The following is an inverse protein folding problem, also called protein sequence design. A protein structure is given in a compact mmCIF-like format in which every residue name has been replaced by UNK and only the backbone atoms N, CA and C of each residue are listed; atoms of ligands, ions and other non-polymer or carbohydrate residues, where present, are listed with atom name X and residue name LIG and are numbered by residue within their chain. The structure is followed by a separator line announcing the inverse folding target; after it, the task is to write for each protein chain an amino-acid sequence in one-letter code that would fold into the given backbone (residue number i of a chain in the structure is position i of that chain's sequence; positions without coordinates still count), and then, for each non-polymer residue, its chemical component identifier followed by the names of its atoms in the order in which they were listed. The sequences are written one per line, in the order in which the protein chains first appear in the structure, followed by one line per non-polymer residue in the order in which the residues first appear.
data_IF_890305273126
#
_entry.id   IF_890305273126
#
_cell.length_a   1.000
_cell.length_b   1.000
_cell.length_c   1.000
_cell.angle_alpha   90.00
_cell.angle_beta   90.00
_cell.angle_gamma   90.00
#
_symmetry.space_group_name_H-M   'P 1'
#
loop_
_entity.id
_entity.type
_entity.pdbx_description
1 polymer ?
#
# COMPACT_ATOMS: atom_id res chain seq x y z
N UNK A 1 18.17 18.90 -2.11
CA UNK A 1 16.67 18.52 -1.35
C UNK A 1 16.92 18.42 -0.53
N UNK A 2 16.16 18.93 0.66
CA UNK A 2 16.25 19.21 2.09
C UNK A 2 15.28 17.80 2.57
N UNK A 3 15.50 16.90 2.92
CA UNK A 3 15.00 16.13 3.44
C UNK A 3 13.96 16.64 4.62
N UNK A 4 12.58 16.85 4.98
CA UNK A 4 11.89 17.39 6.18
C UNK A 4 11.52 15.71 6.68
N UNK A 5 11.66 15.61 7.69
CA UNK A 5 11.08 14.46 8.34
C UNK A 5 9.33 15.08 9.04
N UNK A 6 8.59 14.31 8.78
CA UNK A 6 7.09 14.52 9.22
C UNK A 6 6.62 13.09 9.34
N UNK A 7 5.76 13.78 10.24
CA UNK A 7 4.87 12.74 11.53
C UNK A 7 3.82 12.64 10.59
N UNK A 8 3.24 11.67 9.77
CA UNK A 8 1.85 10.93 9.20
C UNK A 8 1.31 10.79 10.39
N UNK A 9 0.04 10.69 10.56
CA UNK A 9 -1.11 10.21 11.71
C UNK A 9 -1.65 9.31 11.23
N UNK A 10 -1.84 8.15 10.94
CA UNK A 10 -2.41 7.00 10.35
C UNK A 10 -3.06 5.62 11.48
N UNK A 11 -4.18 5.51 11.21
CA UNK A 11 -4.79 3.91 12.08
C UNK A 11 -4.42 2.92 11.31
N UNK A 12 -4.46 1.97 12.53
CA UNK A 12 -3.98 0.49 12.12
C UNK A 12 -4.80 0.21 10.80
N UNK A 13 -5.92 0.45 10.90
CA UNK A 13 -7.10 0.07 10.05
C UNK A 13 -6.76 0.58 8.31
N UNK A 14 -6.36 2.04 8.44
CA UNK A 14 -5.84 2.12 7.25
C UNK A 14 -4.62 1.69 6.70
N UNK A 15 -3.72 1.28 7.49
CA UNK A 15 -2.12 0.40 7.42
C UNK A 15 -3.09 -0.42 6.19
N UNK A 16 -3.09 -1.36 7.07
CA UNK A 16 -4.33 -2.84 6.45
C UNK A 16 -4.70 -2.65 5.63
N UNK A 17 -5.32 -1.29 4.82
CA UNK A 17 -6.15 -1.11 3.80
C UNK A 17 -5.08 -0.78 2.75
N UNK A 18 -3.69 -0.46 2.78
CA UNK A 18 -2.74 -0.02 1.95
C UNK A 18 -2.11 -1.25 1.77
N UNK A 19 -1.80 -2.04 2.63
CA UNK A 19 -0.75 -3.45 2.82
C UNK A 19 -1.87 -4.47 2.37
N UNK A 20 -3.05 -4.64 2.34
CA UNK A 20 -4.31 -5.70 1.96
C UNK A 20 -5.23 -5.36 1.08
N UNK A 21 -5.56 -5.99 -0.28
CA UNK A 21 -6.33 -5.79 -1.14
C UNK A 21 -7.34 -6.52 -0.43
N UNK A 22 -7.16 -7.52 0.12
CA UNK A 22 -7.85 -8.62 0.79
C UNK A 22 -8.08 -9.63 -0.45
N UNK A 23 -7.94 -9.00 -1.40
CA UNK A 23 -8.05 -10.03 -2.75
C UNK A 23 -6.58 -10.68 -2.82
N UNK A 24 -6.25 -12.16 -2.96
CA UNK A 24 -4.91 -12.37 -3.21
C UNK A 24 -3.85 -12.59 -4.82
N UNK A 25 -4.99 -11.95 -5.43
CA UNK A 25 -4.80 -11.88 -6.88
C UNK A 25 -4.31 -10.16 -7.22
N UNK A 26 -4.62 -9.71 -6.18
CA UNK A 26 -4.71 -8.17 -6.62
C UNK A 26 -3.10 -7.69 -5.52
N UNK A 27 -2.36 -7.26 -5.79
CA UNK A 27 -0.61 -6.93 -5.38
C UNK A 27 -1.41 -6.04 -4.48
N UNK A 28 -0.67 -5.98 -3.17
CA UNK A 28 -0.80 -4.90 -2.34
C UNK A 28 -0.61 -3.76 -2.52
N UNK A 29 -1.26 -2.50 -2.41
CA UNK A 29 -1.42 -1.23 -3.32
C UNK A 29 0.07 -0.62 -3.34
N UNK A 30 0.84 -1.20 -2.21
CA UNK A 30 2.24 -0.84 -1.60
C UNK A 30 3.25 -1.80 -3.13
N UNK A 31 3.13 -3.23 -2.96
CA UNK A 31 3.34 -4.05 -4.22
C UNK A 31 3.33 -3.34 -5.49
N UNK A 32 2.37 -3.06 -5.96
CA UNK A 32 2.09 -2.17 -6.95
C UNK A 32 3.57 -0.76 -7.38
N UNK A 33 3.82 -0.12 -6.37
CA UNK A 33 5.00 0.49 -6.07
C UNK A 33 6.45 -0.40 -6.50
N UNK A 34 6.32 -1.33 -5.98
CA UNK A 34 7.93 -2.19 -6.30
C UNK A 34 7.83 -2.76 -7.37
N UNK A 35 6.83 -3.28 -8.58
CA UNK A 35 6.88 -3.94 -9.40
C UNK A 35 6.84 -2.44 -11.13
N UNK A 36 6.90 -1.42 -10.74
CA UNK A 36 7.15 -0.42 -11.64
C UNK A 36 8.66 0.64 -11.79
N UNK A 37 9.43 0.46 -12.55
CA UNK A 37 10.74 1.04 -12.53
C UNK A 37 10.71 2.74 -12.49
N UNK A 38 10.37 3.00 -10.90
CA UNK A 38 10.53 4.33 -10.70
C UNK A 38 11.93 4.60 -10.57
N UNK A 39 12.50 6.13 -10.23
CA UNK A 39 13.62 6.27 -10.30
C UNK A 39 14.35 5.70 -8.84
N UNK A 40 15.44 5.53 -8.82
CA UNK A 40 15.98 4.78 -7.93
C UNK A 40 16.23 5.36 -6.34
N UNK A 41 16.02 6.45 -6.36
CA UNK A 41 15.92 7.30 -5.02
C UNK A 41 14.17 7.16 -4.37
N UNK A 42 13.38 7.16 -5.48
CA UNK A 42 12.02 6.93 -5.24
C UNK A 42 11.42 5.48 -4.63
N UNK A 43 12.42 4.17 -5.37
CA UNK A 43 11.95 2.97 -4.61
C UNK A 43 12.93 3.19 -3.51
N UNK A 44 13.79 3.50 -3.27
CA UNK A 44 14.69 3.11 -1.87
C UNK A 44 13.58 3.90 -0.66
N UNK A 45 13.19 5.18 -0.91
CA UNK A 45 12.83 5.82 -0.17
C UNK A 45 10.99 5.52 0.41
N UNK A 46 10.30 5.04 -0.94
CA UNK A 46 9.14 4.02 -0.65
C UNK A 46 9.78 2.55 0.37
N UNK A 47 10.48 1.75 -0.41
CA UNK A 47 11.18 0.66 0.38
C UNK A 47 11.25 1.38 1.99
N UNK A 48 11.64 2.40 2.10
CA UNK A 48 12.31 2.75 3.67
C UNK A 48 10.86 3.10 4.69
N UNK A 49 9.92 3.75 3.78
CA UNK A 49 8.71 3.64 4.18
C UNK A 49 7.54 2.49 4.25
N UNK A 50 7.79 1.14 3.56
CA UNK A 50 7.23 -0.37 3.65
C UNK A 50 8.03 -0.73 4.85
N UNK A 51 8.75 -0.67 5.07
CA UNK A 51 9.65 -1.14 6.38
C UNK A 51 9.33 -0.69 7.84
N UNK A 52 8.65 0.45 7.56
CA UNK A 52 8.19 1.58 8.86
C UNK A 52 6.67 0.79 8.86
N UNK A 53 5.79 0.83 7.97
CA UNK A 53 4.46 0.00 8.03
C UNK A 53 4.63 -1.34 8.38
N UNK A 54 5.79 -1.73 8.19
CA UNK A 54 5.91 -3.27 8.18
C UNK A 54 6.41 -3.66 9.76
N UNK A 55 7.40 -2.91 10.25
CA UNK A 55 7.43 -3.16 11.52
C UNK A 55 5.61 -2.54 12.45
N UNK A 56 5.30 -1.39 11.95
CA UNK A 56 4.13 -1.16 13.03
C UNK A 56 3.03 -2.50 12.51
N UNK A 57 2.50 -2.69 11.35
CA UNK A 57 1.65 -4.13 11.05
C UNK A 57 2.34 -5.32 12.54
N UNK A 58 3.53 -5.87 12.01
CA UNK A 58 4.08 -6.13 13.39
C UNK A 58 3.68 -6.00 15.13
N UNK A 59 3.90 -4.64 15.06
CA UNK A 59 3.82 -4.11 16.42
C UNK A 59 2.16 -4.96 16.63
N UNK A 60 0.76 -4.39 15.61
CA UNK A 60 -0.48 -4.79 16.07
C UNK A 60 -0.67 -5.94 15.72
N UNK A 61 -0.14 -7.01 14.65
CA UNK A 61 -0.37 -8.56 14.97
C UNK A 61 0.19 -8.90 16.67
N UNK A 62 1.03 -8.19 16.74
CA UNK A 62 1.21 -8.89 18.33
C UNK A 62 0.31 -9.03 19.25
N UNK A 63 -0.20 -7.62 19.17
CA UNK A 63 -1.10 -6.62 20.25
C UNK A 63 -2.28 -7.53 20.08
N UNK A 64 -3.17 -7.66 18.34
CA UNK A 64 -4.06 -9.05 18.08
C UNK A 64 -3.31 -10.17 18.48
N UNK A 65 -2.96 -11.16 18.62
CA UNK A 65 -2.30 -12.46 19.27
C UNK A 65 -2.41 -12.45 20.45
N UNK A 66 -2.21 -11.19 21.32
CA UNK A 66 -2.40 -11.65 22.67
C UNK A 66 -4.20 -11.29 23.28
N UNK A 67 -4.86 -10.31 21.66
CA UNK A 67 -5.88 -10.19 22.40
C UNK A 67 -6.94 -11.65 22.52
N UNK A 68 -6.65 -12.20 21.18
CA UNK A 68 -6.61 -13.22 20.88
C UNK A 68 -6.32 -14.24 22.02
N UNK A 69 -5.42 -14.76 22.41
CA UNK A 69 -4.85 -15.55 23.95
C UNK A 69 -5.89 -15.53 24.74
N UNK A 70 -5.96 -13.74 25.47
CA UNK A 70 -6.54 -13.72 26.51
C UNK A 70 -8.15 -14.03 26.57
N UNK A 71 -8.53 -14.41 25.35
CA UNK A 71 -10.23 -14.45 25.18
C UNK A 71 -10.44 -16.11 24.11
N UNK A 72 -9.61 -16.89 24.12
CA UNK A 72 -9.55 -18.34 24.05
C UNK A 72 -10.13 -19.30 24.79
N UNK A 73 -11.54 -20.21 24.12
CA UNK A 73 -11.63 -20.96 24.99
C UNK A 73 -10.73 -22.23 25.13
N UNK A 74 -10.52 -22.81 26.41
CA UNK A 74 -9.38 -23.71 26.69
C UNK A 74 -10.34 -25.03 26.89
N UNK A 75 -10.00 -26.32 26.49
CA UNK A 75 -9.84 -27.32 27.21
C UNK A 75 -9.89 -27.96 28.59
N UNK A 76 -10.03 -29.08 29.20
CA UNK A 76 -9.84 -29.18 30.33
C UNK A 76 -8.35 -29.46 31.09
N UNK A 77 -7.63 -29.77 29.91
CA UNK A 77 -6.28 -29.76 29.60
C UNK A 77 -5.57 -28.59 29.56
N UNK A 78 -6.21 -27.21 29.16
CA UNK A 78 -5.89 -25.95 29.30
C UNK A 78 -5.22 -26.07 28.17
N UNK A 79 -5.43 -26.92 26.71
CA UNK A 79 -5.06 -26.76 25.19
C UNK A 79 -6.31 -25.79 24.68
N UNK A 80 -5.65 -24.84 23.64
CA UNK A 80 -6.97 -23.81 22.75
C UNK A 80 -7.51 -24.99 22.11
N UNK A 81 -8.63 -24.81 22.00
CA UNK A 81 -9.97 -25.57 21.35
C UNK A 81 -9.77 -24.62 19.74
N UNK A 82 -9.44 -25.09 19.02
CA UNK A 82 -10.14 -25.41 17.52
C UNK A 82 -11.37 -24.85 17.00
N UNK A 83 -11.54 -23.61 16.39
CA UNK A 83 -12.29 -23.33 15.39
C UNK A 83 -12.94 -23.77 14.12
N UNK A 84 -11.68 -23.55 13.47
CA UNK A 84 -11.26 -23.85 11.98
C UNK A 84 -10.05 -23.88 11.96
N UNK A 85 -9.76 -24.93 10.77
CA UNK A 85 -8.98 -24.90 9.93
C UNK A 85 -8.48 -24.99 8.62
N UNK A 86 -8.21 -24.04 7.95
CA UNK A 86 -8.28 -24.08 6.85
C UNK A 86 -6.93 -24.95 5.61
N UNK A 87 -7.33 -24.91 4.66
CA UNK A 87 -6.92 -25.91 3.76
C UNK A 87 -4.90 -25.52 3.35
N UNK A 88 -4.92 -24.56 4.11
CA UNK A 88 -3.91 -23.71 3.90
C UNK A 88 -2.72 -24.01 5.30
N UNK A 89 -3.07 -24.92 6.26
CA UNK A 89 -2.72 -25.24 7.48
C UNK A 89 -3.12 -23.83 8.57
N UNK A 90 -3.92 -23.01 8.00
CA UNK A 90 -3.96 -22.09 8.92
C UNK A 90 -5.08 -22.60 10.19
N UNK A 91 -4.68 -22.14 11.31
CA UNK A 91 -6.07 -21.93 12.50
C UNK A 91 -6.61 -21.17 13.20
N UNK A 92 -8.29 -21.10 12.91
CA UNK A 92 -8.68 -20.21 14.38
C UNK A 92 -9.47 -20.75 15.34
N UNK A 93 -8.93 -20.10 15.91
CA UNK A 93 -8.87 -20.88 17.30
C UNK A 93 -10.25 -20.20 18.09
N UNK A 94 -11.08 -20.92 18.70
CA UNK A 94 -12.66 -20.59 19.20
C UNK A 94 -12.40 -19.42 20.48
N UNK A 95 -13.22 -18.26 20.19
CA UNK A 95 -13.21 -17.18 21.17
C UNK A 95 -14.37 -17.92 22.37
N UNK A 96 -13.85 -17.65 23.87
CA UNK A 96 -14.84 -17.62 24.62
C UNK A 96 -16.27 -16.62 24.05
N UNK A 97 -17.57 -17.27 24.14
CA UNK A 97 -18.74 -16.54 23.16
C UNK A 97 -19.23 -15.38 24.70
N UNK A 98 -18.68 -15.59 25.84
CA UNK A 98 -19.13 -14.18 27.24
C UNK A 98 -18.34 -13.01 26.66
N UNK A 99 -16.96 -13.42 26.44
CA UNK A 99 -16.06 -12.43 26.25
C UNK A 99 -16.00 -11.72 24.82
N UNK A 100 -16.74 -12.31 23.65
CA UNK A 100 -16.58 -12.42 22.37
C UNK A 100 -17.44 -10.69 21.93
N UNK A 101 -18.03 -10.14 22.51
CA UNK A 101 -18.09 -8.50 22.78
C UNK A 101 -17.27 -7.79 23.08
N UNK A 102 -16.39 -8.08 23.87
CA UNK A 102 -15.65 -7.23 24.61
C UNK A 102 -14.09 -7.57 24.34
N UNK A 103 -14.04 -8.87 23.46
CA UNK A 103 -13.01 -9.01 22.51
C UNK A 103 -12.93 -8.35 20.82
N UNK A 104 -14.16 -8.23 20.45
CA UNK A 104 -14.45 -7.50 19.39
C UNK A 104 -14.37 -5.96 19.54
N UNK A 105 -14.62 -5.25 20.71
CA UNK A 105 -14.66 -4.02 21.11
C UNK A 105 -12.88 -3.64 21.16
N UNK A 106 -12.45 -4.52 21.67
CA UNK A 106 -11.10 -4.57 21.79
C UNK A 106 -9.98 -4.32 20.58
N UNK A 107 -10.77 -5.16 19.46
CA UNK A 107 -10.09 -5.50 18.11
C UNK A 107 -10.32 -3.85 17.72
N UNK A 108 -11.20 -3.43 18.02
CA UNK A 108 -12.05 -2.36 16.89
C UNK A 108 -11.17 -0.96 17.61
N UNK A 109 -11.02 -0.95 18.62
CA UNK A 109 -10.36 -0.04 19.47
C UNK A 109 -8.97 -0.03 19.21
N UNK A 110 -8.08 -1.34 18.87
CA UNK A 110 -7.17 -1.13 18.35
C UNK A 110 -6.89 -0.90 17.02
N UNK A 111 -7.97 -1.30 16.10
CA UNK A 111 -7.79 -1.10 14.42
C UNK A 111 -7.76 0.62 14.35
N UNK A 112 -8.26 1.23 15.26
CA UNK A 112 -8.87 2.57 15.14
C UNK A 112 -7.48 3.57 15.77
N UNK A 113 -6.82 2.80 16.38
CA UNK A 113 -5.56 3.51 17.28
C UNK A 113 -4.64 4.79 16.43
N UNK A 114 -4.58 5.65 16.26
CA UNK A 114 -3.88 6.67 15.75
C UNK A 114 -2.33 5.94 16.42
N UNK A 115 -1.74 5.88 14.86
CA UNK A 115 0.04 5.86 15.63
C UNK A 115 0.68 7.01 14.79
N UNK A 116 1.60 7.79 15.47
CA UNK A 116 2.56 8.03 14.11
C UNK A 116 4.13 7.69 13.70
N UNK A 117 3.60 7.77 12.43
CA UNK A 117 4.73 7.24 11.54
C UNK A 117 5.61 8.72 11.07
N UNK A 118 6.78 8.48 11.07
CA UNK A 118 8.10 9.55 10.86
C UNK A 118 8.40 9.03 9.58
N UNK A 119 7.85 10.18 8.61
CA UNK A 119 8.43 9.69 6.99
C UNK A 119 8.93 10.96 6.36
N UNK A 120 10.08 10.78 5.94
CA UNK A 120 10.61 11.94 5.03
C UNK A 120 9.22 11.95 4.03
N UNK A 121 8.71 13.29 3.65
CA UNK A 121 7.85 13.34 2.74
C UNK A 121 9.20 13.54 1.33
N UNK A 122 8.72 12.70 0.51
CA UNK A 122 9.56 13.26 -1.16
C UNK A 122 8.50 13.88 -2.10
N UNK A 123 9.03 14.86 -3.05
CA UNK A 123 8.69 15.39 -3.67
C UNK A 123 8.31 14.24 -5.21
N UNK A 124 7.12 13.84 -5.26
CA UNK A 124 7.37 13.28 -6.39
C UNK A 124 6.62 13.75 -7.54
N UNK A 125 7.17 13.79 -8.52
CA UNK A 125 6.79 14.22 -10.18
C UNK A 125 5.88 13.32 -10.85
N UNK A 126 4.54 14.01 -11.46
CA UNK A 126 3.53 13.09 -11.67
C UNK A 126 4.16 12.37 -13.17
N UNK A 127 5.22 12.96 -13.52
CA UNK A 127 5.80 12.24 -14.94
C UNK A 127 6.65 11.22 -14.28
N UNK A 128 6.99 10.90 -13.55
CA UNK A 128 7.81 9.75 -13.00
C UNK A 128 6.98 8.40 -12.34
N UNK A 129 5.28 8.86 -12.66
CA UNK A 129 4.57 8.00 -12.20
C UNK A 129 3.49 7.27 -13.12
N UNK A 130 3.93 8.05 -14.58
CA UNK A 130 3.15 7.40 -15.99
C UNK A 130 3.15 6.05 -16.11
N UNK A 131 1.85 5.71 -16.73
CA UNK A 131 2.34 4.89 -17.23
C UNK A 131 3.26 4.50 -18.96
N UNK A 132 3.03 3.89 -19.46
CA UNK A 132 4.25 3.42 -20.79
C UNK A 132 3.09 2.78 -21.66
N UNK A 133 2.58 3.42 -22.59
CA UNK A 133 1.67 2.64 -23.64
C UNK A 133 3.15 2.10 -25.00
N UNK A 134 2.74 1.26 -25.07
CA UNK A 134 3.77 0.60 -26.20
C UNK A 134 3.01 0.92 -27.64
N UNK A 135 3.80 1.37 -28.33
CA UNK A 135 2.93 1.90 -30.15
C UNK A 135 3.55 0.83 -30.94
N UNK A 136 2.41 0.85 -32.18
CA UNK A 136 2.40 -0.42 -32.98
C UNK A 136 3.94 -0.84 -33.69
N UNK A 137 4.59 0.22 -33.82
CA UNK A 137 6.17 -0.25 -33.89
C UNK A 137 7.42 -0.89 -32.57
N UNK A 138 6.23 -0.87 -31.41
CA UNK A 138 7.04 -1.79 -30.31
C UNK A 138 7.86 -0.31 -29.53
N UNK A 139 7.92 0.64 -29.59
CA UNK A 139 8.46 1.76 -28.61
C UNK A 139 7.49 2.20 -27.43
N UNK A 140 8.15 2.48 -26.08
CA UNK A 140 7.49 2.58 -25.29
C UNK A 140 6.88 4.41 -25.34
N UNK A 141 5.98 4.83 -25.18
CA UNK A 141 6.32 6.22 -25.45
C UNK A 141 5.26 6.62 -23.37
N UNK A 142 5.76 7.48 -22.89
CA UNK A 142 4.73 8.23 -21.61
C UNK A 142 3.47 8.06 -22.06
N UNK A 143 2.42 8.00 -21.11
CA UNK A 143 0.98 7.67 -21.27
C UNK A 143 0.62 9.21 -20.53
N UNK A 144 -0.52 9.67 -21.13
CA UNK A 144 -0.92 10.92 -20.14
C UNK A 144 -2.04 10.06 -19.41
N UNK A 145 -2.23 9.48 -19.13
CA UNK A 145 -2.72 8.31 -17.87
C UNK A 145 -1.65 8.13 -16.70
N UNK A 146 -2.09 8.53 -15.44
CA UNK A 146 -1.54 8.12 -13.90
C UNK A 146 -2.72 6.98 -13.52
N UNK A 147 -2.48 5.86 -13.19
CA UNK A 147 -3.40 5.50 -12.20
C UNK A 147 -3.88 6.05 -11.02
N UNK A 148 -5.03 6.41 -10.84
CA UNK A 148 -5.83 6.92 -10.08
C UNK A 148 -5.37 6.08 -8.76
N UNK A 149 -5.44 4.76 -8.54
CA UNK A 149 -4.92 4.13 -7.34
C UNK A 149 -3.43 4.13 -6.89
N UNK A 150 -2.71 4.40 -7.56
CA UNK A 150 -1.01 4.63 -7.44
C UNK A 150 -0.92 6.26 -6.62
N UNK A 151 -1.65 7.51 -7.45
CA UNK A 151 -1.89 8.49 -7.06
C UNK A 151 -2.71 8.46 -5.02
N UNK A 152 -4.00 7.62 -5.03
CA UNK A 152 -4.08 7.19 -4.00
C UNK A 152 -3.55 6.20 -2.86
N UNK A 153 -2.39 5.53 -3.59
CA UNK A 153 -1.53 4.77 -2.61
C UNK A 153 -0.24 5.93 -2.33
N UNK A 154 0.16 6.79 -3.10
CA UNK A 154 1.38 7.61 -2.71
C UNK A 154 0.86 9.01 -2.01
N UNK A 155 -0.19 9.46 -2.10
CA UNK A 155 -0.76 10.77 -1.53
C UNK A 155 -0.51 10.66 -0.24
N UNK A 156 -0.29 9.41 1.03
CA UNK A 156 -0.82 9.60 2.01
C UNK A 156 0.93 10.24 2.68
N UNK A 157 2.11 9.74 1.51
CA UNK A 157 3.48 9.71 1.85
C UNK A 157 3.98 10.34 1.38
N UNK A 158 3.71 11.09 0.28
CA UNK A 158 4.31 11.93 -0.79
C UNK A 158 3.85 13.22 -1.16
N UNK A 159 4.37 14.40 -1.44
CA UNK A 159 3.80 15.39 -2.07
C UNK A 159 4.07 15.09 -3.51
N UNK A 160 2.52 14.91 -4.58
CA UNK A 160 2.29 14.90 -5.97
C UNK A 160 2.69 16.51 -6.52
N UNK A 161 3.91 16.94 -7.21
CA UNK A 161 4.01 17.70 -8.35
C UNK A 161 3.31 17.42 -9.53
N UNK A 162 2.55 18.09 -9.92
CA UNK A 162 1.80 18.20 -10.97
C UNK A 162 3.43 18.72 -12.34
N UNK A 163 3.99 18.33 -12.93
CA UNK A 163 4.94 18.47 -13.63
C UNK A 163 4.37 18.17 -14.85
N UNK A 164 3.42 17.92 -15.63
CA UNK A 164 3.04 17.72 -16.83
C UNK A 164 2.80 18.87 -17.54
N UNK A 165 3.31 18.87 -18.25
CA UNK A 165 3.16 19.99 -19.78
C UNK A 165 1.34 20.10 -19.74
N UNK A 166 1.25 21.52 -19.67
CA UNK A 166 -0.25 21.98 -20.15
C UNK A 166 -0.74 21.53 -21.72
N UNK A 167 -1.32 20.90 -22.04
CA UNK A 167 -1.86 20.18 -22.54
C UNK A 167 -1.38 20.94 -24.46
N UNK A 168 -1.65 22.13 -24.33
CA UNK A 168 -1.31 23.18 -25.39
C UNK A 168 -0.31 23.09 -26.58
N UNK A 169 0.87 22.55 -25.65
CA UNK A 169 2.48 22.50 -26.21
C UNK A 169 2.58 21.07 -26.51
N UNK A 170 2.40 20.21 -27.24
CA UNK A 170 3.11 19.10 -27.81
C UNK A 170 3.95 19.94 -28.89
N UNK A 171 5.20 19.23 -29.24
CA UNK A 171 5.54 19.63 -30.14
C UNK A 171 5.09 19.20 -31.45
N UNK A 172 4.53 19.70 -32.66
CA UNK A 172 3.72 19.26 -33.38
C UNK A 172 4.32 17.92 -34.66
N UNK A 173 5.89 17.74 -33.84
CA UNK A 173 6.77 16.42 -34.38
C UNK A 173 6.49 15.00 -34.82
N UNK A 174 5.36 14.99 -33.72
CA UNK A 174 4.62 13.70 -33.71
C UNK A 174 3.81 13.78 -34.97
N UNK A 175 2.69 14.28 -35.33
CA UNK A 175 2.26 14.53 -36.45
C UNK A 175 3.29 14.66 -37.98
N UNK A 176 4.00 15.19 -37.94
CA UNK A 176 5.12 15.50 -38.79
C UNK A 176 5.82 14.00 -39.25
N UNK A 177 5.92 12.99 -38.37
CA UNK A 177 6.55 11.82 -38.39
C UNK A 177 5.64 10.55 -39.02
N UNK A 178 4.11 11.11 -39.03
CA UNK A 178 3.19 9.90 -39.42
C UNK A 178 3.00 10.69 -40.82
N UNK A 179 3.51 11.70 -41.17
CA UNK A 179 3.04 12.70 -42.60
C UNK A 179 4.20 12.46 -43.87
N UNK A 180 5.42 12.02 -43.30
CA UNK A 180 6.31 11.68 -44.40
C UNK A 180 5.70 10.24 -44.92
N UNK A 181 5.64 10.27 -46.22
CA UNK A 181 5.56 8.78 -47.00
C UNK A 181 6.96 8.74 -47.46
N UNK A 182 7.38 7.19 -46.77
CA UNK A 182 8.38 6.45 -47.01
C UNK A 182 9.02 6.65 -48.44
N UNK A 183 10.38 6.69 -48.55
CA UNK A 183 10.71 6.44 -49.51
C UNK A 183 10.63 5.18 -50.22
#
# INVERSE_FOLDING_TARGET
MSEQEQVIKITYRKIIDLAFTGDPRIPSKLAILERKPLPRKISFWVGRVMDKFDDELRGYNRQQAKLIEDNIVRDDKGNKVKAQEFPDGRVQWKIDPEKRQIHDEAIDALLNTEIDIHVYRMKIKLSWIRDFKTTPDGKQIPSRRVSPEMIRTLLPIADIEDDLPDSDNEPEELDKAMAQPQP
#
